data_IF_493722746376
#
_entry.id   IF_493722746376
#
_cell.length_a   1.000
_cell.length_b   1.000
_cell.length_c   1.000
_cell.angle_alpha   90.00
_cell.angle_beta   90.00
_cell.angle_gamma   90.00
#
_symmetry.space_group_name_H-M   'P 1'
#
loop_
_entity.id
_entity.type
_entity.pdbx_description
1 polymer ?
#
# COMPACT_ATOMS: atom_id res chain seq x y z
N UNK A 1 21.05 -25.48 5.47
CA UNK A 1 19.58 -25.26 4.81
C UNK A 1 19.59 -24.30 3.54
N UNK A 2 19.17 -24.97 2.21
CA UNK A 2 18.95 -23.94 0.95
C UNK A 2 18.33 -22.61 1.22
N UNK A 3 18.97 -21.32 1.21
CA UNK A 3 18.20 -20.21 0.79
C UNK A 3 16.80 -20.11 0.37
N UNK A 4 15.68 -20.28 0.45
CA UNK A 4 15.04 -20.23 0.24
C UNK A 4 14.27 -18.81 0.30
N UNK A 5 14.63 -18.00 -1.21
CA UNK A 5 13.74 -16.81 -1.31
C UNK A 5 12.71 -16.32 -1.34
N UNK A 6 11.82 -15.50 -0.48
CA UNK A 6 11.09 -15.19 -0.58
C UNK A 6 10.15 -13.66 -0.69
N UNK A 7 9.21 -13.74 -1.48
CA UNK A 7 8.35 -12.42 -1.73
C UNK A 7 8.16 -12.11 -0.43
N UNK A 8 8.07 -10.29 -0.79
CA UNK A 8 7.22 -9.72 0.72
C UNK A 8 5.95 -9.66 0.78
N UNK A 9 5.08 -10.73 -0.73
CA UNK A 9 3.80 -11.26 -0.06
C UNK A 9 3.88 -12.67 0.34
N UNK A 10 4.45 -13.15 0.09
CA UNK A 10 4.85 -14.38 1.21
C UNK A 10 5.10 -14.20 2.75
N UNK A 11 6.30 -13.53 2.45
CA UNK A 11 6.48 -12.85 3.79
C UNK A 11 5.36 -12.56 4.67
N UNK A 12 4.15 -11.90 4.30
CA UNK A 12 3.48 -10.94 5.11
C UNK A 12 2.24 -12.11 5.47
N UNK A 13 1.89 -13.16 3.90
CA UNK A 13 0.97 -14.07 4.78
C UNK A 13 1.58 -14.96 5.81
N UNK A 14 2.75 -15.38 5.58
CA UNK A 14 3.26 -16.36 6.63
C UNK A 14 3.21 -15.88 7.92
N UNK A 15 3.10 -14.15 7.82
CA UNK A 15 3.48 -13.40 9.68
C UNK A 15 1.65 -13.13 9.46
N UNK A 16 0.68 -13.25 9.18
CA UNK A 16 -0.35 -13.22 8.88
C UNK A 16 -1.24 -14.72 9.60
N UNK A 17 -0.24 -15.89 8.92
CA UNK A 17 -0.99 -17.13 9.82
C UNK A 17 -0.33 -17.18 10.98
N UNK A 18 1.01 -16.69 11.06
CA UNK A 18 1.98 -16.62 12.85
C UNK A 18 0.70 -15.18 14.13
N UNK A 19 0.39 -14.02 13.69
CA UNK A 19 -0.43 -13.19 13.94
C UNK A 19 -2.14 -14.08 14.38
N UNK A 20 -2.39 -14.49 13.61
CA UNK A 20 -3.39 -15.80 13.73
C UNK A 20 -3.20 -16.59 14.85
N UNK A 21 -2.46 -16.55 15.25
CA UNK A 21 -2.44 -17.14 16.78
C UNK A 21 -1.71 -18.98 16.22
N UNK A 22 -1.63 -19.52 15.65
CA UNK A 22 -0.48 -20.53 15.01
C UNK A 22 1.22 -20.28 15.73
N UNK A 23 1.23 -21.05 16.85
CA UNK A 23 2.43 -21.41 16.89
C UNK A 23 3.74 -21.27 16.28
N UNK A 24 4.57 -20.48 17.13
CA UNK A 24 6.12 -20.08 15.99
C UNK A 24 6.89 -21.18 15.37
N UNK A 25 6.78 -22.56 16.04
CA UNK A 25 7.33 -23.94 15.70
C UNK A 25 7.27 -24.29 14.47
N UNK A 26 5.95 -24.59 14.46
CA UNK A 26 4.54 -24.70 13.42
C UNK A 26 5.07 -24.34 11.81
N UNK A 27 4.88 -23.19 12.13
CA UNK A 27 5.00 -21.45 10.94
C UNK A 27 6.46 -21.97 10.66
N UNK A 28 7.63 -22.02 11.55
CA UNK A 28 9.14 -22.42 11.04
C UNK A 28 9.01 -23.65 10.36
N UNK A 29 8.67 -25.06 10.94
CA UNK A 29 8.93 -26.36 10.28
C UNK A 29 8.25 -25.80 8.69
N UNK A 30 6.88 -25.53 8.63
CA UNK A 30 5.87 -25.58 7.22
C UNK A 30 7.13 -25.01 6.34
N UNK A 31 7.27 -23.64 6.54
CA UNK A 31 7.78 -23.12 5.75
C UNK A 31 9.52 -23.09 5.70
N UNK A 32 10.11 -23.79 6.65
CA UNK A 32 11.45 -24.14 6.48
C UNK A 32 12.27 -22.80 6.96
N UNK A 33 11.73 -22.10 7.66
CA UNK A 33 12.24 -20.75 8.38
C UNK A 33 12.97 -20.92 9.91
N UNK A 34 13.56 -20.54 10.15
CA UNK A 34 14.23 -20.40 11.55
C UNK A 34 13.19 -18.95 12.40
N UNK A 35 12.94 -19.47 13.40
CA UNK A 35 11.90 -18.49 14.61
C UNK A 35 12.97 -16.80 14.60
N UNK A 36 14.50 -17.21 14.24
CA UNK A 36 15.48 -15.68 14.21
C UNK A 36 14.45 -14.56 12.89
N UNK A 37 14.16 -15.92 12.14
CA UNK A 37 13.95 -15.19 10.60
C UNK A 37 12.38 -14.88 10.97
N UNK A 38 11.74 -15.60 10.80
CA UNK A 38 10.07 -15.40 11.58
C UNK A 38 9.99 -13.93 12.37
N UNK A 39 10.76 -13.72 13.25
CA UNK A 39 10.92 -12.74 14.55
C UNK A 39 11.47 -11.22 13.93
N UNK A 40 12.65 -11.43 12.38
CA UNK A 40 13.27 -10.46 12.08
C UNK A 40 12.04 -9.82 10.97
N UNK A 41 11.05 -10.30 10.44
CA UNK A 41 10.40 -10.42 9.54
C UNK A 41 9.08 -9.44 9.99
N UNK A 42 8.61 -10.23 11.17
CA UNK A 42 7.71 -9.68 12.17
C UNK A 42 8.06 -8.33 12.28
N UNK A 43 9.35 -8.01 13.05
CA UNK A 43 10.06 -6.55 13.37
C UNK A 43 9.66 -5.45 11.87
N UNK A 44 10.13 -6.26 10.97
CA UNK A 44 10.27 -5.55 10.01
C UNK A 44 8.66 -5.04 9.33
N UNK A 45 8.12 -5.91 8.92
CA UNK A 45 6.96 -6.13 8.29
C UNK A 45 5.88 -5.42 9.39
N UNK A 46 5.77 -5.66 10.42
CA UNK A 46 4.55 -5.58 11.13
C UNK A 46 4.05 -4.15 11.29
N UNK A 47 2.84 -4.00 11.27
CA UNK A 47 2.28 -2.43 11.29
C UNK A 47 2.44 -1.49 9.69
N UNK A 48 2.87 -2.85 8.84
CA UNK A 48 3.03 -2.13 7.36
C UNK A 48 1.38 -2.09 6.78
N UNK A 49 0.83 -3.47 7.17
CA UNK A 49 -0.80 -3.06 6.75
C UNK A 49 -1.09 -1.93 7.16
N UNK A 50 -1.36 -1.17 8.55
CA UNK A 50 -1.41 0.11 8.59
C UNK A 50 -1.22 1.61 8.37
N UNK A 51 0.35 1.25 7.73
CA UNK A 51 0.96 2.71 7.31
C UNK A 51 0.68 2.44 5.52
N UNK A 52 0.22 1.70 4.94
CA UNK A 52 -0.35 1.19 3.69
C UNK A 52 -1.70 1.80 3.73
N UNK A 53 -2.25 1.75 4.52
CA UNK A 53 -4.11 2.21 4.60
C UNK A 53 -4.20 3.69 5.28
N UNK A 54 -3.20 3.91 5.65
CA UNK A 54 -2.91 5.27 5.81
C UNK A 54 -2.70 6.20 4.68
N UNK A 55 -1.39 5.44 3.66
CA UNK A 55 -0.68 5.92 2.78
C UNK A 55 -2.12 5.90 1.51
N UNK A 56 -2.38 5.09 1.23
CA UNK A 56 -3.89 4.86 0.58
C UNK A 56 -4.75 5.87 0.41
N UNK A 57 -5.57 6.06 1.59
CA UNK A 57 -6.23 7.49 2.36
C UNK A 57 -5.73 8.57 1.80
N UNK A 58 -4.77 9.11 2.44
CA UNK A 58 -3.84 10.46 1.84
C UNK A 58 -4.33 9.89 0.40
N UNK A 59 -3.54 8.99 -0.49
CA UNK A 59 -3.57 9.12 -1.99
C UNK A 59 -5.11 9.39 -2.34
N UNK A 60 -6.27 8.59 -2.20
CA UNK A 60 -7.30 8.86 -1.91
C UNK A 60 -7.76 10.55 -2.20
N UNK A 61 -7.74 11.11 -1.12
CA UNK A 61 -8.08 12.63 -0.44
C UNK A 61 -7.27 13.18 -1.57
N UNK A 62 -5.90 13.17 -1.63
CA UNK A 62 -5.46 14.10 -2.63
C UNK A 62 -6.00 13.98 -4.35
N UNK A 63 -5.99 12.43 -4.89
CA UNK A 63 -6.27 12.44 -5.95
C UNK A 63 -8.14 13.24 -6.20
N UNK A 64 -8.63 12.99 -5.10
CA UNK A 64 -9.85 13.86 -4.88
C UNK A 64 -9.83 15.49 -5.01
N UNK A 65 -8.70 15.51 -4.70
CA UNK A 65 -8.57 17.16 -4.61
C UNK A 65 -8.08 17.22 -6.05
N UNK A 66 -7.26 16.81 -6.47
CA UNK A 66 -6.64 17.31 -7.87
C UNK A 66 -7.61 16.48 -8.71
N UNK A 67 -8.29 16.21 -8.83
CA UNK A 67 -10.10 16.30 -9.45
C UNK A 67 -10.55 16.87 -9.76
N UNK A 68 -10.81 17.84 -8.43
CA UNK A 68 -11.23 18.78 -7.94
C UNK A 68 -11.03 20.39 -8.72
N UNK A 69 -9.95 20.39 -8.48
CA UNK A 69 -8.72 21.61 -9.07
C UNK A 69 -8.77 21.80 -10.64
N UNK A 70 -8.79 20.56 -11.18
CA UNK A 70 -9.10 19.97 -12.53
C UNK A 70 -9.90 20.28 -13.27
N UNK A 71 -10.85 20.23 -12.64
CA UNK A 71 -12.22 20.39 -13.29
C UNK A 71 -12.62 22.29 -12.85
N UNK A 72 -12.49 22.85 -12.01
CA UNK A 72 -12.45 23.97 -11.74
C UNK A 72 -11.68 24.93 -13.09
N UNK A 73 -10.38 24.48 -13.35
CA UNK A 73 -9.65 24.95 -13.86
C UNK A 73 -9.94 24.75 -15.64
N UNK A 74 -10.63 23.56 -15.79
CA UNK A 74 -11.22 23.21 -17.00
C UNK A 74 -12.44 24.11 -17.45
N UNK A 75 -13.50 24.83 -17.01
CA UNK A 75 -14.37 25.64 -16.99
C UNK A 75 -13.97 26.86 -16.63
N UNK A 76 -13.55 26.84 -16.28
CA UNK A 76 -12.45 28.52 -16.24
C UNK A 76 -11.95 28.74 -17.69
N UNK A 77 -11.18 27.64 -18.25
CA UNK A 77 -10.40 27.70 -19.75
C UNK A 77 -11.61 27.72 -20.64
N UNK A 78 -12.79 26.77 -20.29
CA UNK A 78 -13.91 27.07 -21.49
C UNK A 78 -14.57 28.39 -21.59
N UNK A 79 -14.65 28.91 -20.23
CA UNK A 79 -15.38 30.32 -19.97
C UNK A 79 -14.33 31.54 -20.67
N UNK A 80 -13.19 31.24 -20.53
CA UNK A 80 -12.48 32.17 -21.13
C UNK A 80 -11.89 31.89 -22.90
N UNK A 81 -12.48 30.89 -23.14
CA UNK A 81 -11.75 30.32 -24.69
C UNK A 81 -13.62 31.20 -25.18
N UNK A 82 -14.73 30.99 -24.88
CA UNK A 82 -15.67 31.17 -25.54
C UNK A 82 -15.70 32.70 -24.87
N UNK A 83 -15.41 33.33 -24.14
CA UNK A 83 -15.22 34.88 -24.30
C UNK A 83 -14.61 35.41 -25.10
N UNK A 84 -13.61 34.99 -25.73
CA UNK A 84 -12.61 35.13 -26.70
C UNK A 84 -13.13 35.22 -27.98
N UNK A 85 -13.60 33.93 -28.68
CA UNK A 85 -14.29 33.61 -29.59
C UNK A 85 -15.45 34.37 -29.68
N UNK A 86 -16.43 34.96 -28.83
CA UNK A 86 -17.10 35.69 -28.90
C UNK A 86 -16.65 37.52 -29.20
N UNK A 87 -15.54 38.01 -28.87
CA UNK A 87 -14.88 38.87 -29.60
C UNK A 87 -13.82 39.11 -30.52
N UNK A 88 -14.13 38.05 -31.48
CA UNK A 88 -12.96 38.06 -32.64
C UNK A 88 -14.02 38.03 -33.90
#
# INVERSE_FOLDING_TARGET
MKKKNYSETQIVAILKQYEGGREAMDVCREYGISKATLFNWRKKYSGMEAAQLKELKALQDENRRLKQMYAELSLDYKLAKDIIEKKL
#
